data_IF_785583730914
#
_entry.id   IF_785583730914
#
_cell.length_a   1.000
_cell.length_b   1.000
_cell.length_c   1.000
_cell.angle_alpha   90.00
_cell.angle_beta   90.00
_cell.angle_gamma   90.00
#
_symmetry.space_group_name_H-M   'P 1'
#
loop_
_entity.id
_entity.type
_entity.pdbx_description
1 polymer ?
#
# COMPACT_ATOMS: atom_id res chain seq x y z
N UNK A 1 24.64 -24.78 -52.64
CA UNK A 1 24.83 -23.65 -52.54
C UNK A 1 25.21 -23.07 -50.99
N UNK A 2 26.54 -22.56 -50.77
CA UNK A 2 26.88 -22.27 -49.23
C UNK A 2 26.90 -20.61 -50.01
N UNK A 3 25.97 -19.90 -48.74
CA UNK A 3 26.24 -18.45 -48.85
C UNK A 3 27.62 -18.44 -47.69
N UNK A 4 28.73 -17.57 -48.33
CA UNK A 4 29.63 -17.15 -47.44
C UNK A 4 29.21 -15.75 -47.08
N UNK A 5 29.54 -15.37 -45.67
CA UNK A 5 29.13 -14.28 -44.83
C UNK A 5 30.29 -13.83 -45.61
N UNK A 6 30.52 -12.38 -45.92
CA UNK A 6 31.26 -11.33 -46.22
C UNK A 6 31.10 -10.05 -45.22
N UNK A 7 32.13 -10.21 -44.09
CA UNK A 7 31.22 -9.31 -43.08
C UNK A 7 32.50 -8.00 -43.71
N UNK A 8 31.76 -6.77 -44.36
CA UNK A 8 32.76 -5.80 -44.72
C UNK A 8 32.70 -4.56 -43.66
N UNK A 9 33.99 -4.50 -43.13
CA UNK A 9 34.01 -3.26 -42.04
C UNK A 9 34.06 -1.82 -42.65
N UNK A 10 33.01 -1.41 -42.85
CA UNK A 10 32.84 0.40 -43.41
C UNK A 10 33.80 0.92 -42.53
N UNK A 11 35.14 1.21 -42.52
CA UNK A 11 35.88 2.52 -42.10
C UNK A 11 35.12 3.60 -42.55
N UNK A 12 35.23 4.93 -42.05
CA UNK A 12 34.89 6.17 -42.20
C UNK A 12 36.16 6.91 -41.17
N UNK A 13 36.68 7.16 -42.89
CA UNK A 13 38.16 8.30 -42.23
C UNK A 13 37.20 9.56 -43.24
N UNK A 14 37.22 10.15 -41.63
CA UNK A 14 36.59 11.68 -42.08
C UNK A 14 37.40 12.34 -40.97
N UNK A 15 38.01 14.04 -41.05
CA UNK A 15 38.82 14.26 -40.14
C UNK A 15 37.70 15.81 -39.93
N UNK A 16 37.81 15.94 -38.68
CA UNK A 16 36.94 17.22 -38.19
C UNK A 16 36.48 16.98 -36.62
N UNK A 17 37.05 18.35 -35.47
CA UNK A 17 37.89 18.44 -34.63
C UNK A 17 37.14 17.96 -33.53
N UNK A 18 37.86 17.21 -32.43
CA UNK A 18 37.84 17.15 -30.86
C UNK A 18 36.54 16.16 -30.52
N UNK A 19 36.66 14.51 -30.61
CA UNK A 19 35.75 13.77 -29.82
C UNK A 19 35.93 14.34 -28.32
N UNK A 20 35.03 14.69 -28.03
CA UNK A 20 34.23 15.02 -26.63
C UNK A 20 34.86 13.21 -26.15
N UNK A 21 35.45 13.15 -24.79
CA UNK A 21 35.06 11.36 -24.11
C UNK A 21 33.93 11.29 -23.54
N UNK A 22 33.30 10.02 -24.49
CA UNK A 22 31.77 9.54 -24.06
C UNK A 22 32.46 8.70 -22.69
N UNK A 23 32.13 9.63 -21.99
CA UNK A 23 32.12 9.21 -20.58
C UNK A 23 30.87 7.43 -20.30
N UNK A 24 31.70 6.41 -19.54
CA UNK A 24 30.98 5.60 -19.62
C UNK A 24 29.45 5.57 -19.16
N UNK A 25 28.23 5.79 -19.59
CA UNK A 25 27.02 5.85 -18.84
C UNK A 25 27.29 5.45 -17.81
N UNK A 26 27.80 5.82 -16.57
CA UNK A 26 27.20 5.03 -14.99
C UNK A 26 26.34 4.85 -14.79
N UNK A 27 25.42 3.64 -14.70
CA UNK A 27 24.24 2.80 -14.70
C UNK A 27 24.16 2.86 -13.62
N UNK A 28 23.44 4.07 -13.18
CA UNK A 28 22.82 5.09 -11.97
C UNK A 28 22.00 4.02 -11.26
N UNK A 29 22.33 3.19 -10.58
CA UNK A 29 21.12 2.52 -9.71
C UNK A 29 20.16 2.97 -9.59
N UNK A 30 18.45 2.94 -9.04
CA UNK A 30 18.11 3.66 -8.69
C UNK A 30 17.79 3.89 -7.69
N UNK A 31 17.29 5.05 -6.95
CA UNK A 31 17.18 5.10 -5.21
C UNK A 31 16.43 3.86 -4.77
N UNK A 32 17.39 3.66 -3.67
CA UNK A 32 16.76 2.39 -2.58
C UNK A 32 15.22 2.45 -2.60
N UNK A 33 14.76 1.54 -2.62
CA UNK A 33 13.25 1.52 -2.08
C UNK A 33 12.27 2.05 -3.75
N UNK A 34 12.94 2.38 -5.29
CA UNK A 34 12.72 2.77 -5.79
C UNK A 34 12.74 1.25 -7.27
N UNK A 35 11.73 1.32 -7.88
CA UNK A 35 11.10 0.43 -9.42
C UNK A 35 11.02 1.68 -10.42
N UNK A 36 11.59 1.30 -11.53
CA UNK A 36 10.14 0.95 -12.64
C UNK A 36 9.21 0.39 -13.18
N UNK A 37 8.17 1.20 -12.88
CA UNK A 37 6.78 0.40 -13.29
C UNK A 37 6.96 -0.11 -14.45
N UNK A 38 6.43 -1.35 -14.56
CA UNK A 38 6.26 -2.54 -15.38
C UNK A 38 5.52 -1.80 -16.74
N UNK A 39 4.26 -1.30 -16.68
CA UNK A 39 3.36 -0.51 -17.12
C UNK A 39 4.14 0.78 -18.09
N UNK A 40 4.81 1.54 -17.46
CA UNK A 40 5.26 2.67 -18.52
C UNK A 40 6.53 3.15 -18.07
N UNK A 41 7.13 2.63 -17.18
CA UNK A 41 8.58 2.74 -16.49
C UNK A 41 8.90 4.01 -15.90
N UNK A 42 7.75 4.09 -15.16
CA UNK A 42 8.17 5.71 -14.10
C UNK A 42 8.56 5.16 -12.86
N UNK A 43 9.04 6.02 -12.06
CA UNK A 43 9.65 5.88 -10.81
C UNK A 43 8.73 4.94 -9.97
N UNK A 44 8.42 4.25 -8.92
CA UNK A 44 7.30 3.93 -8.57
C UNK A 44 8.01 3.06 -6.77
N UNK A 45 7.42 3.41 -5.57
CA UNK A 45 7.65 2.91 -4.63
C UNK A 45 6.91 2.22 -3.96
N UNK A 46 7.22 1.09 -2.88
CA UNK A 46 6.11 0.59 -2.61
C UNK A 46 4.86 1.19 -1.56
N UNK A 47 3.87 0.91 -0.94
CA UNK A 47 3.03 0.93 -0.18
C UNK A 47 3.66 0.28 1.38
N UNK A 48 4.33 -0.79 1.43
CA UNK A 48 4.54 -1.76 2.20
C UNK A 48 3.51 -2.56 2.44
N UNK A 49 2.72 -2.49 1.57
CA UNK A 49 1.33 -3.39 1.15
C UNK A 49 1.56 -4.13 -0.14
N UNK A 50 1.96 -5.22 -0.35
CA UNK A 50 2.23 -6.03 -1.54
C UNK A 50 1.22 -5.96 -2.41
N UNK A 51 0.03 -6.50 -1.73
CA UNK A 51 -1.48 -6.68 -2.39
C UNK A 51 -2.06 -5.47 -2.58
N UNK A 52 -1.65 -3.83 -2.18
CA UNK A 52 -2.32 -3.00 -2.51
C UNK A 52 -1.29 -2.28 -3.73
N UNK A 53 0.04 -2.58 -3.79
CA UNK A 53 0.70 -2.28 -4.90
C UNK A 53 0.42 -2.62 -6.24
N UNK A 54 0.00 -3.96 -6.05
CA UNK A 54 -0.63 -4.50 -7.41
C UNK A 54 -2.07 -3.68 -7.96
N UNK A 55 -2.96 -3.52 -6.82
CA UNK A 55 -3.85 -2.44 -7.72
C UNK A 55 -3.72 -1.03 -7.68
N UNK A 56 -2.52 -0.56 -7.90
CA UNK A 56 -1.95 0.72 -8.46
C UNK A 56 -2.33 0.44 -10.05
N UNK A 57 -3.28 0.39 -10.44
CA UNK A 57 -3.44 0.31 -12.00
C UNK A 57 -2.36 0.00 -12.73
N UNK A 58 -1.60 -1.11 -12.59
CA UNK A 58 -0.65 -2.11 -13.07
C UNK A 58 1.04 -1.34 -12.94
N UNK A 59 0.87 -0.57 -12.20
CA UNK A 59 2.34 0.38 -11.91
C UNK A 59 2.93 0.01 -10.61
N UNK A 60 2.19 -1.22 -9.92
CA UNK A 60 3.05 -2.58 -8.93
C UNK A 60 3.51 -0.87 -7.86
N UNK A 61 3.18 -0.53 -7.49
CA UNK A 61 3.21 0.66 -6.32
C UNK A 61 3.02 1.87 -6.57
N UNK A 62 3.38 2.70 -5.80
CA UNK A 62 2.63 4.13 -5.77
C UNK A 62 3.56 4.94 -6.81
N UNK A 63 3.28 5.62 -7.83
CA UNK A 63 3.77 6.36 -8.69
C UNK A 63 4.64 7.59 -7.74
N UNK A 64 5.72 7.98 -8.24
CA UNK A 64 6.46 9.32 -7.45
C UNK A 64 5.76 10.28 -8.12
N UNK A 65 5.54 11.70 -6.83
CA UNK A 65 4.84 12.66 -7.17
C UNK A 65 3.14 12.65 -7.37
N UNK A 66 3.26 11.35 -6.66
CA UNK A 66 1.51 11.19 -6.57
C UNK A 66 1.01 10.93 -5.00
N UNK A 67 -0.33 11.24 -4.51
CA UNK A 67 -0.77 11.15 -3.91
C UNK A 67 -2.11 9.99 -4.00
N UNK A 68 -2.40 9.24 -2.38
CA UNK A 68 -3.33 8.20 -2.34
C UNK A 68 -4.43 9.05 -1.07
N UNK A 69 -5.97 9.23 -0.90
CA UNK A 69 -6.31 9.38 -0.22
C UNK A 69 -7.58 7.72 0.52
N UNK A 70 -7.10 7.45 1.92
CA UNK A 70 -7.89 6.14 2.06
C UNK A 70 -8.52 6.66 3.12
N UNK A 71 -9.82 6.58 2.55
CA UNK A 71 -11.26 6.75 3.15
C UNK A 71 -12.10 5.48 4.32
N UNK A 72 -12.20 5.55 5.36
CA UNK A 72 -12.63 4.67 5.89
C UNK A 72 -14.08 5.02 6.68
N UNK A 73 -14.96 4.08 6.68
CA UNK A 73 -16.10 3.76 7.32
C UNK A 73 -16.03 3.37 8.86
N UNK A 74 -17.21 3.73 9.64
CA UNK A 74 -17.16 3.19 11.03
C UNK A 74 -16.25 4.14 12.13
N UNK A 75 -15.63 2.88 12.90
CA UNK A 75 -14.78 3.45 13.89
C UNK A 75 -13.46 2.93 14.53
N UNK A 76 -12.64 1.89 13.12
CA UNK A 76 -11.98 0.77 13.08
C UNK A 76 -10.89 1.97 12.66
N UNK A 77 -9.43 1.64 12.42
CA UNK A 77 -8.25 2.09 12.23
C UNK A 77 -7.51 1.21 11.07
N UNK A 78 -8.32 0.64 9.89
CA UNK A 78 -7.27 -0.41 9.35
C UNK A 78 -6.65 0.51 8.31
N UNK A 79 -7.06 1.91 7.91
CA UNK A 79 -6.35 3.11 6.93
C UNK A 79 -5.50 3.43 7.85
N UNK A 80 -5.39 3.63 9.14
CA UNK A 80 -4.18 3.62 10.06
C UNK A 80 -3.03 2.68 9.97
N UNK A 81 -3.42 1.44 10.06
CA UNK A 81 -2.41 0.44 10.01
C UNK A 81 -2.24 0.20 8.59
N UNK A 82 -2.78 1.05 7.24
CA UNK A 82 -2.27 0.81 6.39
C UNK A 82 -0.79 1.88 6.22
N UNK A 83 -0.96 2.93 7.04
CA UNK A 83 0.04 4.01 7.18
C UNK A 83 0.95 3.93 7.86
N UNK A 84 0.94 2.47 8.72
CA UNK A 84 2.12 2.45 9.17
C UNK A 84 2.91 1.27 8.74
N UNK A 85 2.22 0.63 7.53
CA UNK A 85 3.08 -0.07 7.22
C UNK A 85 4.01 0.53 5.86
N UNK A 86 2.88 1.26 5.21
CA UNK A 86 4.21 2.84 4.73
C UNK A 86 5.21 3.37 5.20
N UNK A 87 4.85 3.89 6.24
CA UNK A 87 5.84 4.46 7.12
C UNK A 87 7.09 3.42 7.45
N UNK A 88 7.08 2.37 7.70
CA UNK A 88 7.60 1.18 8.27
C UNK A 88 8.39 1.00 6.83
N UNK A 89 7.94 0.62 5.72
CA UNK A 89 9.02 0.31 4.45
C UNK A 89 9.90 1.49 3.93
N UNK A 90 9.17 2.68 4.11
CA UNK A 90 9.91 4.16 4.15
C UNK A 90 10.85 4.05 4.89
N UNK A 91 10.97 3.48 6.50
CA UNK A 91 12.13 3.61 7.13
C UNK A 91 13.35 2.65 6.94
N UNK A 92 12.80 1.41 6.51
CA UNK A 92 13.56 0.19 5.97
C UNK A 92 14.38 0.11 4.87
N UNK A 93 13.81 0.94 3.88
CA UNK A 93 14.56 1.30 2.70
C UNK A 93 15.41 2.71 2.60
N UNK A 94 15.10 3.56 3.66
CA UNK A 94 16.05 4.29 3.95
C UNK A 94 15.67 5.88 3.53
N UNK A 95 14.34 5.92 3.36
CA UNK A 95 13.34 7.17 3.16
C UNK A 95 13.64 7.86 3.99
N UNK A 96 12.93 9.48 3.93
CA UNK A 96 12.91 10.55 4.81
C UNK A 96 10.82 10.65 5.04
N UNK A 97 10.42 10.19 6.39
CA UNK A 97 9.18 10.02 6.36
C UNK A 97 9.03 11.29 7.30
N UNK A 98 7.57 12.25 6.49
CA UNK A 98 7.40 13.24 7.46
C UNK A 98 6.12 12.89 7.75
N UNK A 99 5.45 12.94 8.95
CA UNK A 99 4.54 12.75 9.58
C UNK A 99 3.60 13.81 10.01
N UNK A 100 2.41 14.02 9.71
CA UNK A 100 1.70 14.79 10.97
C UNK A 100 0.71 14.90 11.23
N UNK A 101 0.42 15.16 12.49
CA UNK A 101 -0.79 14.91 13.73
C UNK A 101 -0.05 14.21 15.12
N UNK A 102 0.65 13.25 14.88
CA UNK A 102 0.92 11.86 15.73
C UNK A 102 2.55 13.01 16.28
N UNK A 103 2.76 12.54 17.37
CA UNK A 103 4.21 12.94 17.93
C UNK A 103 5.37 11.95 17.86
N UNK A 104 6.89 11.81 18.02
CA UNK A 104 7.87 11.09 17.82
C UNK A 104 7.53 9.91 18.24
N UNK A 105 6.86 9.45 19.21
CA UNK A 105 6.06 8.26 19.86
C UNK A 105 5.55 7.21 19.04
N UNK A 106 4.80 8.02 18.20
CA UNK A 106 4.66 7.10 16.94
C UNK A 106 5.35 6.04 15.88
N UNK A 107 6.50 6.20 16.12
CA UNK A 107 7.82 5.44 15.38
C UNK A 107 7.46 3.79 16.50
N UNK A 108 7.17 4.18 17.81
CA UNK A 108 7.47 3.13 18.41
C UNK A 108 6.14 2.09 18.17
N UNK A 109 4.98 2.35 17.27
CA UNK A 109 3.75 2.22 16.86
C UNK A 109 4.41 1.14 15.30
N UNK A 110 5.16 1.29 14.90
CA UNK A 110 5.44 1.08 13.75
C UNK A 110 5.84 -0.50 13.28
N UNK A 111 5.22 -1.55 12.55
CA UNK A 111 5.25 -2.89 12.34
C UNK A 111 6.66 -3.43 12.36
N UNK A 112 7.00 -4.21 12.91
CA UNK A 112 8.86 -5.20 12.96
C UNK A 112 8.71 -5.80 11.45
N UNK A 113 9.53 -6.03 10.55
CA UNK A 113 9.96 -6.99 9.90
C UNK A 113 9.31 -8.46 10.18
N UNK A 114 8.17 -8.84 9.48
CA UNK A 114 8.01 -10.41 9.43
C UNK A 114 8.99 -11.30 8.64
N UNK A 115 8.60 -12.56 9.31
CA UNK A 115 9.47 -13.42 8.00
C UNK A 115 9.59 -13.35 6.67
N UNK A 116 10.46 -13.38 6.18
CA UNK A 116 10.36 -13.68 4.67
C UNK A 116 9.38 -14.94 4.67
N UNK A 117 8.19 -14.66 3.79
CA UNK A 117 7.46 -15.81 3.49
C UNK A 117 8.09 -16.72 2.46
N UNK A 118 9.05 -16.85 1.86
CA UNK A 118 9.98 -17.93 1.51
C UNK A 118 9.93 -19.06 2.19
N UNK A 119 9.84 -19.84 1.55
CA UNK A 119 9.87 -21.56 2.15
C UNK A 119 9.36 -22.03 3.11
N UNK A 120 7.25 -22.51 2.55
CA UNK A 120 7.37 -24.26 3.24
C UNK A 120 8.27 -24.90 2.32
N UNK A 121 9.22 -25.77 2.72
CA UNK A 121 10.07 -26.61 2.76
C UNK A 121 8.69 -27.31 2.76
N UNK A 122 8.64 -28.07 1.14
CA UNK A 122 8.02 -28.64 0.63
C UNK A 122 8.83 -30.23 1.70
N UNK A 123 8.18 -30.79 2.52
CA UNK A 123 8.47 -31.93 2.97
C UNK A 123 9.00 -33.23 1.29
N UNK A 124 9.78 -33.14 1.11
CA UNK A 124 10.05 -34.33 0.36
C UNK A 124 8.85 -35.80 0.70
N UNK A 125 8.22 -35.49 -0.62
CA UNK A 125 6.88 -36.77 -0.64
C UNK A 125 8.10 -37.84 -1.13
N UNK A 126 8.69 -38.59 0.02
CA UNK A 126 9.18 -39.95 -0.32
C UNK A 126 8.33 -40.76 -0.85
N UNK A 127 7.89 -40.68 -1.83
CA UNK A 127 7.10 -41.24 -2.70
C UNK A 127 6.99 -41.82 -3.93
N UNK A 128 7.80 -42.80 -4.36
CA UNK A 128 7.96 -43.30 -6.03
C UNK A 128 6.80 -43.80 -6.64
N UNK A 129 6.45 -42.47 -7.40
CA UNK A 129 5.16 -42.87 -8.37
C UNK A 129 5.15 -41.92 -9.50
N UNK A 130 5.61 -42.54 -10.30
CA UNK A 130 5.69 -42.20 -12.00
C UNK A 130 4.61 -41.03 -12.18
N UNK A 131 5.58 -39.90 -12.94
CA UNK A 131 5.11 -38.72 -13.36
C UNK A 131 5.47 -38.36 -14.82
N UNK A 132 3.31 -38.58 -14.59
CA UNK A 132 2.83 -39.21 -15.71
C UNK A 132 3.56 -37.45 -16.86
N UNK A 133 3.71 -37.85 -18.02
CA UNK A 133 4.35 -36.91 -18.99
C UNK A 133 3.51 -36.08 -19.47
N UNK A 134 2.18 -35.69 -18.93
CA UNK A 134 1.37 -34.87 -19.72
C UNK A 134 1.09 -33.34 -18.97
N UNK A 135 1.49 -33.42 -18.04
CA UNK A 135 1.83 -31.98 -17.21
C UNK A 135 2.64 -30.56 -17.84
N UNK A 136 3.41 -31.55 -18.38
CA UNK A 136 4.80 -29.99 -18.86
C UNK A 136 4.13 -29.33 -19.88
N UNK A 137 3.04 -29.37 -20.91
CA UNK A 137 2.45 -28.43 -21.40
C UNK A 137 1.96 -27.31 -21.17
N UNK A 138 1.44 -27.46 -19.46
CA UNK A 138 0.20 -26.62 -19.32
C UNK A 138 1.00 -25.77 -18.30
N UNK A 139 2.40 -26.22 -17.65
CA UNK A 139 3.27 -25.25 -16.47
C UNK A 139 3.33 -23.76 -17.01
N UNK A 140 3.47 -23.97 -18.59
CA UNK A 140 3.83 -22.40 -19.30
C UNK A 140 2.43 -21.66 -19.25
N UNK A 141 1.06 -21.82 -19.23
CA UNK A 141 0.03 -21.53 -19.43
C UNK A 141 -1.28 -21.02 -18.40
N UNK A 142 -0.44 -20.93 -16.93
CA UNK A 142 -1.12 -20.31 -15.92
C UNK A 142 -0.34 -20.28 -14.29
N UNK A 143 0.67 -18.65 -14.65
CA UNK A 143 0.91 -18.39 -13.61
C UNK A 143 1.98 -16.77 -13.75
N UNK A 144 0.87 -16.25 -15.06
CA UNK A 144 1.25 -14.82 -15.28
C UNK A 144 0.75 -13.70 -14.12
N UNK A 145 0.85 -14.35 -12.85
CA UNK A 145 0.47 -13.55 -11.51
C UNK A 145 1.82 -13.87 -10.72
N UNK A 146 2.69 -14.81 -11.00
CA UNK A 146 3.76 -14.95 -10.34
C UNK A 146 5.17 -14.93 -11.26
N UNK A 147 5.84 -13.94 -11.58
CA UNK A 147 7.17 -13.85 -12.24
C UNK A 147 8.10 -13.08 -11.31
N UNK A 148 8.34 -13.93 -10.32
CA UNK A 148 9.47 -13.93 -9.50
C UNK A 148 10.53 -14.04 -10.07
N UNK A 149 11.55 -12.80 -10.68
CA UNK A 149 12.58 -13.03 -11.40
C UNK A 149 13.65 -14.05 -10.03
N UNK A 150 14.12 -15.16 -10.73
CA UNK A 150 15.16 -16.10 -10.24
C UNK A 150 16.51 -15.42 -10.19
N UNK A 151 16.41 -14.23 -9.08
CA UNK A 151 17.90 -13.53 -8.73
C UNK A 151 19.11 -14.45 -8.52
N UNK A 152 20.23 -14.28 -9.20
CA UNK A 152 21.16 -15.48 -8.98
C UNK A 152 21.73 -15.08 -7.33
N UNK A 153 22.23 -15.66 -6.86
CA UNK A 153 22.76 -15.69 -4.95
C UNK A 153 23.97 -14.51 -4.99
N UNK A 154 24.31 -13.66 -5.77
CA UNK A 154 25.45 -13.11 -5.72
C UNK A 154 25.14 -11.75 -6.11
N UNK A 155 23.71 -11.40 -6.22
CA UNK A 155 23.42 -9.74 -6.41
C UNK A 155 22.55 -9.70 -5.16
N UNK A 156 22.61 -9.00 -4.15
CA UNK A 156 21.48 -8.99 -2.85
C UNK A 156 21.04 -7.44 -3.26
N UNK A 157 19.91 -7.63 -4.29
CA UNK A 157 18.83 -6.76 -4.17
C UNK A 157 17.83 -7.04 -3.23
N UNK A 158 17.98 -5.54 -2.32
CA UNK A 158 17.12 -5.27 -1.32
C UNK A 158 15.50 -5.67 -1.99
N UNK A 159 14.84 -6.35 -0.84
CA UNK A 159 13.12 -6.27 -1.38
C UNK A 159 12.40 -5.22 -1.77
N UNK A 160 12.09 -5.41 -2.82
CA UNK A 160 11.19 -3.84 -2.97
C UNK A 160 9.73 -3.63 -2.14
N UNK A 161 9.21 -4.77 -1.60
CA UNK A 161 7.88 -4.29 -0.20
C UNK A 161 9.11 -5.51 0.08
N UNK A 162 8.48 -5.24 1.69
CA UNK A 162 9.03 -6.06 3.06
C UNK A 162 7.59 -6.59 3.61
N UNK A 163 7.87 -7.58 4.10
CA UNK A 163 6.57 -8.57 4.79
C UNK A 163 6.99 -8.03 6.22
N UNK A 164 5.97 -7.27 7.13
CA UNK A 164 5.59 -6.94 7.92
C UNK A 164 4.65 -8.25 9.33
N UNK A 165 5.07 -7.78 10.33
CA UNK A 165 3.93 -8.40 10.95
C UNK A 165 4.19 -7.26 12.09
N UNK A 166 2.33 -7.34 12.62
CA UNK A 166 2.36 -6.17 13.71
C UNK A 166 2.17 -6.64 15.17
N UNK A 167 2.56 -8.17 15.25
CA UNK A 167 2.67 -8.42 16.18
C UNK A 167 3.98 -8.47 17.22
N UNK A 168 4.60 -7.54 16.14
CA UNK A 168 6.24 -7.00 16.31
C UNK A 168 6.19 -5.42 16.49
N UNK A 169 7.31 -5.00 16.86
CA UNK A 169 7.92 -3.61 16.35
C UNK A 169 9.22 -3.55 15.79
N UNK A 170 9.18 -2.39 15.04
CA UNK A 170 10.90 -2.13 14.15
C UNK A 170 11.67 -2.10 14.94
N UNK A 171 12.70 -2.30 15.27
CA UNK A 171 13.95 -2.62 15.75
C UNK A 171 15.01 -1.43 14.70
N UNK A 172 15.49 -0.94 16.14
CA UNK A 172 16.32 0.34 16.08
C UNK A 172 17.69 -0.35 14.38
N UNK A 173 17.77 -1.61 14.96
CA UNK A 173 18.96 -1.52 13.87
C UNK A 173 18.21 -1.97 12.25
N UNK A 174 16.68 -2.02 11.82
CA UNK A 174 16.20 -2.17 10.68
C UNK A 174 15.88 -1.07 10.20
N UNK A 175 16.35 0.37 11.14
CA UNK A 175 16.09 1.86 10.30
C UNK A 175 16.88 1.80 9.54
N UNK A 176 16.72 2.51 8.35
CA UNK A 176 17.90 3.18 7.78
C UNK A 176 17.47 4.66 7.12
N UNK A 177 16.68 4.82 7.71
CA UNK A 177 16.21 6.58 7.38
C UNK A 177 15.43 6.97 8.51
N UNK A 178 14.90 7.99 8.03
CA UNK A 178 14.40 9.21 9.33
C UNK A 178 13.18 9.16 9.59
N UNK A 179 12.34 9.59 10.66
CA UNK A 179 11.26 9.92 11.01
C UNK A 179 10.97 11.46 11.45
N UNK A 180 10.25 12.68 10.80
CA UNK A 180 10.08 13.91 11.11
C UNK A 180 8.66 13.53 11.49
N UNK A 181 8.10 13.91 12.70
CA UNK A 181 6.75 14.65 13.26
C UNK A 181 6.56 15.81 13.37
N UNK A 182 5.54 16.08 13.15
CA UNK A 182 4.80 17.58 13.25
C UNK A 182 3.69 17.49 13.81
N UNK A 183 4.09 17.38 15.22
CA UNK A 183 2.61 17.19 16.10
C UNK A 183 1.68 18.46 16.06
N UNK A 184 0.04 18.14 15.47
CA UNK A 184 -0.55 19.25 15.48
C UNK A 184 -1.58 19.51 16.46
N UNK A 185 -1.21 18.91 17.82
CA UNK A 185 -2.11 18.95 19.13
C UNK A 185 -0.62 19.88 19.70
N UNK A 186 -0.73 21.17 19.79
CA UNK A 186 0.40 21.86 21.10
C UNK A 186 -0.59 21.10 22.58
N UNK A 187 0.49 19.73 23.08
CA UNK A 187 0.00 19.58 24.07
C UNK A 187 0.34 20.58 24.87
N UNK A 188 -0.41 21.22 25.85
CA UNK A 188 -0.42 22.57 26.43
C UNK A 188 -0.04 23.57 26.68
N UNK A 189 -0.73 24.12 24.80
CA UNK A 189 -0.13 25.72 24.99
C UNK A 189 -0.58 26.91 25.93
N UNK A 190 -0.37 26.61 27.05
CA UNK A 190 -0.82 27.58 27.96
C UNK A 190 -0.05 28.74 28.28
N UNK A 191 1.16 28.37 27.57
CA UNK A 191 2.70 29.34 27.40
C UNK A 191 2.85 29.11 26.06
N UNK A 192 2.04 29.80 25.25
CA UNK A 192 2.55 31.29 24.03
C UNK A 192 2.24 32.27 24.59
N UNK A 193 4.08 33.14 24.66
CA UNK A 193 3.55 34.64 24.93
C UNK A 193 2.75 35.17 23.57
N UNK A 194 2.03 35.89 23.68
CA UNK A 194 0.51 36.63 23.21
C UNK A 194 2.04 37.82 22.30
N UNK A 195 2.21 37.43 21.19
CA UNK A 195 2.67 38.45 20.24
C UNK A 195 3.49 37.68 18.95
N UNK A 196 3.40 35.97 18.70
CA UNK A 196 3.63 35.02 17.81
C UNK A 196 2.49 35.31 16.96
N UNK A 197 2.81 35.64 15.31
CA UNK A 197 1.91 34.96 14.13
C UNK A 197 1.27 33.70 14.43
N UNK A 198 0.91 33.26 15.16
CA UNK A 198 0.23 31.75 14.90
C UNK A 198 0.24 31.46 13.72
N UNK A 199 0.78 30.24 13.00
CA UNK A 199 1.29 29.82 12.05
C UNK A 199 0.43 28.48 12.02
N UNK A 200 -0.44 28.51 11.06
CA UNK A 200 -1.22 27.06 10.73
C UNK A 200 -0.65 25.70 11.12
N UNK A 201 -0.62 24.88 11.48
CA UNK A 201 0.10 23.55 12.27
C UNK A 201 0.30 23.07 10.84
N UNK A 202 -0.60 23.23 9.57
CA UNK A 202 -0.58 22.49 8.17
C UNK A 202 0.53 23.49 7.51
N UNK A 203 0.59 24.52 7.41
CA UNK A 203 1.44 25.73 6.90
C UNK A 203 3.44 25.55 6.96
N UNK A 204 3.21 24.84 8.82
CA UNK A 204 4.07 24.91 9.43
C UNK A 204 4.78 23.32 8.68
N UNK A 205 4.01 22.51 8.75
CA UNK A 205 4.28 21.14 8.52
C UNK A 205 4.54 20.94 6.92
N UNK A 206 4.00 21.84 5.92
CA UNK A 206 4.28 21.86 4.45
C UNK A 206 5.72 22.94 4.21
N UNK A 207 6.00 24.04 4.96
CA UNK A 207 7.22 24.33 5.03
C UNK A 207 8.28 23.70 5.76
N UNK A 208 7.74 22.72 6.96
CA UNK A 208 9.17 21.85 7.35
C UNK A 208 9.63 20.85 6.10
N UNK A 209 8.48 20.31 5.19
CA UNK A 209 9.12 19.28 4.11
C UNK A 209 9.54 19.93 3.49
N UNK A 210 8.90 20.79 3.06
CA UNK A 210 9.97 22.04 1.71
C UNK A 210 11.06 22.02 1.96
N UNK A 211 11.43 22.46 3.44
CA UNK A 211 13.24 23.22 3.94
C UNK A 211 13.85 21.56 4.12
N UNK A 212 13.13 20.41 4.04
CA UNK A 212 14.06 19.28 4.06
C UNK A 212 14.24 18.56 3.30
N UNK A 213 13.22 18.62 2.17
CA UNK A 213 13.43 18.25 0.37
C UNK A 213 14.79 18.99 -0.08
N UNK A 214 14.74 20.40 0.15
CA UNK A 214 15.70 21.23 -0.36
C UNK A 214 16.93 20.82 0.09
N UNK A 215 17.06 20.50 1.68
CA UNK A 215 18.66 19.82 2.13
C UNK A 215 19.05 18.69 1.91
N UNK A 216 18.29 17.42 1.48
CA UNK A 216 18.48 16.71 1.44
C UNK A 216 18.91 16.22 -0.54
N UNK A 217 19.41 15.12 -0.50
CA UNK A 217 20.51 14.62 -1.60
C UNK A 217 19.14 14.72 -2.75
N UNK A 218 19.41 14.51 -3.84
CA UNK A 218 18.52 14.29 -5.19
C UNK A 218 17.92 13.18 -5.07
N UNK A 219 19.09 11.93 -4.85
CA UNK A 219 18.43 10.32 -4.60
C UNK A 219 17.61 9.53 -3.31
N UNK A 220 17.15 10.97 -2.14
CA UNK A 220 16.48 10.82 -1.35
C UNK A 220 15.12 10.55 -1.27
N UNK A 221 14.71 9.41 -1.39
CA UNK A 221 12.79 9.74 -1.32
C UNK A 221 12.03 10.22 -0.32
N UNK A 222 11.06 10.69 -0.05
CA UNK A 222 10.39 11.58 0.66
C UNK A 222 8.91 10.82 0.77
N UNK A 223 8.31 10.48 1.83
CA UNK A 223 7.15 10.10 2.04
C UNK A 223 6.58 10.45 3.23
N UNK A 224 5.21 11.42 2.77
CA UNK A 224 4.28 12.60 3.45
C UNK A 224 3.13 11.45 4.09
N UNK A 225 3.07 11.01 4.96
CA UNK A 225 1.72 10.66 5.84
C UNK A 225 1.00 11.60 6.81
N UNK A 226 -0.35 11.42 6.70
CA UNK A 226 -1.22 12.34 7.32
C UNK A 226 -2.14 11.30 8.03
N UNK A 227 -2.07 10.65 8.98
CA UNK A 227 -2.91 9.95 9.97
C UNK A 227 -4.44 10.34 10.20
N UNK A 228 -5.55 10.22 10.12
CA UNK A 228 -6.78 10.31 10.51
C UNK A 228 -6.44 12.00 10.25
N UNK A 229 -6.31 11.98 9.01
CA UNK A 229 -6.63 13.90 8.88
C UNK A 229 -8.06 14.53 9.58
N UNK A 230 -8.07 15.82 10.45
CA UNK A 230 -9.06 16.09 11.11
C UNK A 230 -9.60 15.29 12.02
N UNK A 231 -9.07 14.71 12.42
CA UNK A 231 -9.55 13.66 13.83
C UNK A 231 -9.35 14.38 14.64
N UNK A 232 -10.75 15.03 15.77
CA UNK A 232 -10.36 15.61 16.85
C UNK A 232 -9.59 14.86 17.83
N UNK A 233 -9.16 13.71 17.91
CA UNK A 233 -8.31 13.19 18.87
C UNK A 233 -6.56 13.94 18.53
N UNK A 234 -6.47 14.29 17.10
CA UNK A 234 -5.21 14.80 16.64
C UNK A 234 -4.86 16.25 16.33
N UNK A 235 -5.71 16.67 15.93
CA UNK A 235 -6.30 17.90 15.32
C UNK A 235 -7.12 18.98 16.46
N UNK A 236 -6.26 20.14 16.41
CA UNK A 236 -7.55 21.12 17.50
C UNK A 236 -8.62 21.96 16.31
N UNK A 237 -9.41 22.18 16.63
CA UNK A 237 -10.57 23.06 16.57
C UNK A 237 -10.42 24.08 14.96
N UNK A 238 -9.49 24.42 15.35
CA UNK A 238 -8.74 25.80 13.96
C UNK A 238 -8.45 25.23 13.15
N UNK A 239 -8.14 23.77 12.88
CA UNK A 239 -7.38 22.96 12.03
C UNK A 239 -8.43 22.55 11.00
N UNK A 240 -9.64 22.43 11.81
CA UNK A 240 -10.94 21.72 11.08
C UNK A 240 -11.62 22.38 10.39
N UNK A 241 -11.29 23.25 9.78
CA UNK A 241 -12.06 24.57 8.91
C UNK A 241 -12.06 23.73 7.58
N UNK A 242 -13.28 23.77 6.49
CA UNK A 242 -12.50 23.36 5.31
C UNK A 242 -11.54 24.51 4.30
N UNK A 243 -11.91 25.71 4.96
CA UNK A 243 -10.49 26.16 3.84
C UNK A 243 -9.28 26.09 4.09
N UNK A 244 -8.94 25.70 5.11
CA UNK A 244 -7.50 25.34 5.97
C UNK A 244 -7.46 23.82 5.54
N UNK A 245 -7.99 23.00 5.58
CA UNK A 245 -8.15 21.62 5.20
C UNK A 245 -7.67 21.44 3.42
N UNK A 246 -8.50 22.36 2.49
CA UNK A 246 -8.54 21.99 1.26
C UNK A 246 -7.12 22.77 0.43
N UNK A 247 -6.81 24.03 1.28
CA UNK A 247 -5.79 24.80 1.48
C UNK A 247 -4.30 24.07 1.66
N UNK A 248 -4.36 23.11 2.41
CA UNK A 248 -3.32 22.26 2.90
C UNK A 248 -2.98 21.02 1.67
N UNK A 249 -3.90 20.31 1.35
CA UNK A 249 -4.35 19.10 0.08
C UNK A 249 -3.83 20.14 -0.71
N UNK A 250 -4.34 21.25 -1.43
CA UNK A 250 -3.91 22.13 -2.79
C UNK A 250 -2.65 22.22 -2.49
N UNK A 251 -1.84 22.49 -1.23
CA UNK A 251 0.01 23.07 -1.44
C UNK A 251 0.54 21.86 -1.19
N UNK A 252 0.01 20.59 -0.72
CA UNK A 252 0.72 19.68 -1.13
C UNK A 252 0.63 18.86 -2.04
N UNK A 253 -0.81 19.07 -2.96
CA UNK A 253 -0.74 18.96 -4.57
C UNK A 253 0.51 19.23 -5.26
N UNK A 254 0.59 20.98 -4.89
CA UNK A 254 1.72 21.38 -5.81
C UNK A 254 2.93 21.35 -5.29
N UNK A 255 3.68 20.78 -3.93
CA UNK A 255 4.65 20.04 -3.53
C UNK A 255 5.16 18.45 -4.12
N UNK A 256 3.87 18.18 -4.42
CA UNK A 256 3.81 16.69 -5.21
C UNK A 256 4.47 16.73 -6.33
N UNK A 257 4.06 17.63 -7.08
CA UNK A 257 4.21 18.07 -8.85
C UNK A 257 5.65 18.70 -8.81
N UNK A 258 6.28 19.71 -7.72
CA UNK A 258 7.44 20.50 -7.51
C UNK A 258 8.54 19.13 -7.78
N UNK A 259 8.14 18.34 -6.83
CA UNK A 259 9.06 17.19 -6.14
C UNK A 259 8.77 15.88 -6.93
N UNK A 260 8.30 15.93 -8.09
CA UNK A 260 7.67 14.58 -8.63
C UNK A 260 8.17 13.31 -8.62
N UNK A 261 9.60 13.64 -8.87
CA UNK A 261 10.89 12.68 -8.63
C UNK A 261 11.43 12.18 -7.82
N UNK A 262 10.74 12.27 -6.09
CA UNK A 262 11.23 11.83 -4.99
C UNK A 262 10.44 12.00 -4.08
N UNK A 263 8.74 12.50 -4.20
CA UNK A 263 8.09 12.81 -3.12
C UNK A 263 6.69 12.12 -3.56
N UNK A 264 6.06 11.64 -2.38
CA UNK A 264 4.44 10.56 -2.51
C UNK A 264 3.70 10.56 -0.84
N UNK A 265 2.73 10.71 -0.99
CA UNK A 265 1.76 10.71 -0.12
C UNK A 265 0.48 9.47 0.38
N UNK A 266 0.76 9.52 1.69
CA UNK A 266 -0.59 8.73 2.08
C UNK A 266 -1.54 9.71 2.96
N UNK A 267 -2.86 9.77 2.61
CA UNK A 267 -3.43 10.61 3.64
C UNK A 267 -4.76 9.51 4.02
N UNK A 268 -4.96 9.67 5.56
CA UNK A 268 -6.30 8.75 5.62
C UNK A 268 -7.47 9.88 6.42
N UNK A 269 -8.54 9.43 6.06
CA UNK A 269 -10.05 10.10 6.39
C UNK A 269 -10.94 9.49 6.90
N UNK A 270 -11.84 9.78 8.34
CA UNK A 270 -12.70 9.45 8.84
C UNK A 270 -13.92 9.42 7.82
N UNK A 271 -14.81 8.55 7.25
CA UNK A 271 -15.51 9.45 6.41
C UNK A 271 -16.79 8.92 7.19
N UNK A 272 -17.45 8.46 8.53
CA UNK A 272 -18.09 8.67 9.48
C UNK A 272 -18.08 10.20 10.15
N UNK A 273 -16.96 11.16 9.92
CA UNK A 273 -16.91 12.28 10.52
C UNK A 273 -17.09 13.30 9.60
N UNK A 274 -16.43 12.47 8.37
CA UNK A 274 -16.21 13.36 7.18
C UNK A 274 -17.26 12.56 5.94
N UNK A 275 -18.35 12.56 5.81
CA UNK A 275 -19.28 11.95 4.94
C UNK A 275 -19.00 11.87 3.45
N UNK A 276 -18.72 11.01 2.78
CA UNK A 276 -18.32 11.42 1.17
C UNK A 276 -19.45 11.58 0.54
N UNK A 277 -20.88 11.84 1.06
CA UNK A 277 -21.73 13.01 0.35
C UNK A 277 -21.66 14.62 0.68
N UNK A 278 -21.04 14.64 0.97
CA UNK A 278 -20.16 16.23 1.13
C UNK A 278 -19.82 16.51 0.10
N UNK A 279 -20.07 18.14 -0.22
CA UNK A 279 -19.02 18.58 -1.07
C UNK A 279 -17.38 18.96 -0.51
N UNK A 280 -17.35 18.75 0.61
CA UNK A 280 -15.80 19.01 1.27
C UNK A 280 -15.34 17.66 1.26
N UNK A 281 -15.36 16.31 1.40
CA UNK A 281 -14.86 15.22 1.51
C UNK A 281 -15.14 14.90 -0.26
N UNK A 282 -16.04 15.61 -1.14
CA UNK A 282 -15.72 15.62 -2.32
C UNK A 282 -14.25 16.24 -3.45
N UNK A 283 -14.37 17.82 -2.53
CA UNK A 283 -13.22 18.08 -2.68
C UNK A 283 -11.61 17.76 -2.39
N UNK A 284 -11.76 17.09 -1.23
CA UNK A 284 -10.41 16.27 -0.87
C UNK A 284 -10.15 15.37 -1.65
N UNK A 285 -11.04 14.06 -2.57
CA UNK A 285 -11.00 13.45 -3.40
C UNK A 285 -10.14 14.16 -4.38
N UNK A 286 -10.21 14.71 -5.12
CA UNK A 286 -10.36 15.60 -6.53
C UNK A 286 -9.04 16.15 -6.04
N UNK A 287 -8.02 16.81 -5.21
CA UNK A 287 -6.99 17.18 -4.97
C UNK A 287 -6.04 15.93 -4.56
N UNK A 288 -6.62 15.01 -4.31
CA UNK A 288 -5.96 13.49 -4.42
C UNK A 288 -5.87 12.85 -5.35
N UNK A 289 -4.45 11.98 -5.74
CA UNK A 289 -4.55 11.43 -7.64
C UNK A 289 -5.14 10.18 -7.29
N UNK A 290 -5.23 9.33 -6.32
CA UNK A 290 -6.04 7.80 -5.92
C UNK A 290 -6.90 8.49 -4.59
N UNK A 291 -7.97 7.66 -4.73
CA UNK A 291 -9.00 7.54 -3.28
C UNK A 291 -9.52 6.10 -3.44
N UNK A 292 -9.27 5.60 -1.85
CA UNK A 292 -10.08 4.42 -1.78
C UNK A 292 -10.66 4.35 -0.77
N UNK A 293 -11.65 3.76 -0.86
CA UNK A 293 -13.01 3.64 0.42
C UNK A 293 -12.73 2.48 1.09
N UNK A 294 -12.29 2.06 2.22
CA UNK A 294 -12.35 1.30 3.74
C UNK A 294 -13.56 0.94 4.17
N UNK A 295 -14.33 0.09 3.99
CA UNK A 295 -15.75 -0.70 4.57
C UNK A 295 -15.54 -1.92 5.31
N UNK A 296 -14.79 -1.43 6.89
CA UNK A 296 -15.25 -2.34 7.66
C UNK A 296 -16.73 -2.99 7.69
N UNK A 297 -16.49 -4.43 7.68
CA UNK A 297 -17.90 -5.04 7.91
C UNK A 297 -18.47 -5.52 9.54
N UNK A 298 -19.12 -5.09 9.99
CA UNK A 298 -19.51 -6.08 10.92
C UNK A 298 -19.47 -7.32 11.66
N UNK A 299 -18.99 -7.60 12.50
CA UNK A 299 -18.32 -9.30 12.67
C UNK A 299 -19.65 -9.84 13.14
N UNK A 300 -20.82 -10.33 12.27
CA UNK A 300 -21.43 -11.19 12.37
C UNK A 300 -21.05 -11.92 12.89
N UNK A 301 -21.36 -12.51 14.10
CA UNK A 301 -21.32 -13.81 15.48
C UNK A 301 -21.50 -15.42 14.84
N UNK A 302 -21.47 -15.12 13.44
CA UNK A 302 -22.25 -16.90 12.53
C UNK A 302 -20.34 -16.97 12.08
N UNK A 303 -19.81 -17.47 12.76
CA UNK A 303 -19.02 -18.31 12.55
C UNK A 303 -18.85 -19.72 11.87
N UNK A 304 -18.70 -20.17 10.30
CA UNK A 304 -19.30 -21.37 10.01
C UNK A 304 -18.15 -21.53 11.01
N UNK A 305 -17.73 -23.05 11.41
CA UNK A 305 -16.72 -23.60 12.81
C UNK A 305 -15.32 -23.92 11.86
N UNK A 306 -15.30 -23.69 10.56
CA UNK A 306 -14.41 -24.40 9.57
C UNK A 306 -13.46 -23.19 8.94
N UNK A 307 -13.74 -22.21 8.90
CA UNK A 307 -12.77 -21.46 8.36
C UNK A 307 -11.53 -20.71 9.59
N UNK A 308 -10.10 -21.03 9.06
CA UNK A 308 -9.06 -20.49 9.90
C UNK A 308 -9.62 -18.97 9.83
N UNK A 309 -9.39 -18.54 11.57
CA UNK A 309 -9.42 -17.56 11.96
C UNK A 309 -9.09 -15.91 11.25
N UNK A 310 -7.96 -16.41 10.38
CA UNK A 310 -6.91 -15.75 9.85
C UNK A 310 -7.31 -15.42 8.34
N UNK A 311 -8.33 -15.88 7.65
CA UNK A 311 -8.53 -16.02 6.21
C UNK A 311 -10.38 -15.25 6.28
N UNK A 312 -11.10 -14.50 7.68
CA UNK A 312 -12.05 -14.12 7.72
C UNK A 312 -12.10 -12.88 6.96
N UNK A 313 -12.98 -12.62 6.04
CA UNK A 313 -13.22 -11.47 5.29
C UNK A 313 -13.53 -10.11 6.65
N UNK A 314 -13.08 -9.17 6.60
CA UNK A 314 -13.12 -8.27 7.71
C UNK A 314 -13.32 -6.87 6.95
N UNK A 315 -13.45 -6.54 5.89
CA UNK A 315 -14.29 -5.75 4.95
C UNK A 315 -13.93 -5.50 3.57
N UNK A 316 -14.59 -4.40 3.17
CA UNK A 316 -14.49 -4.26 1.28
C UNK A 316 -13.22 -3.00 1.28
N UNK A 317 -12.75 -3.17 0.22
CA UNK A 317 -12.51 -1.93 -0.35
C UNK A 317 -12.82 -1.62 -1.72
N UNK A 318 -13.64 -0.36 -1.68
CA UNK A 318 -13.75 -0.31 -3.04
C UNK A 318 -12.68 1.57 -3.76
N UNK A 319 -12.41 1.04 -4.83
CA UNK A 319 -11.29 1.97 -5.78
C UNK A 319 -12.37 3.01 -6.42
N UNK A 320 -12.01 4.11 -5.88
CA UNK A 320 -12.83 4.77 -6.50
C UNK A 320 -11.79 5.96 -7.56
N UNK A 321 -10.80 6.11 -7.74
CA UNK A 321 -9.67 6.39 -8.47
C UNK A 321 -8.27 6.20 -8.07
N UNK A 322 -7.59 5.66 -9.10
CA UNK A 322 -6.31 5.50 -9.22
C UNK A 322 -5.15 6.60 -9.63
N UNK A 323 -4.33 6.64 -9.43
CA UNK A 323 -3.18 7.83 -9.33
C UNK A 323 -2.77 7.57 -10.92
N UNK A 324 -2.30 8.70 -11.57
CA UNK A 324 -1.85 9.20 -12.99
C UNK A 324 -3.35 8.51 -14.34
N UNK A 325 -3.47 6.76 -14.02
CA UNK A 325 -5.09 6.28 -14.46
C UNK A 325 -6.00 7.02 -14.50
N UNK A 326 -6.76 7.76 -13.79
CA UNK A 326 -7.63 8.92 -14.01
C UNK A 326 -7.51 9.95 -14.32
N UNK A 327 -6.17 10.49 -14.21
CA UNK A 327 -5.67 11.99 -15.08
C UNK A 327 -5.30 11.39 -16.39
N UNK A 328 -5.54 10.69 -16.60
CA UNK A 328 -5.14 10.44 -18.54
C UNK A 328 -6.36 10.10 -18.72
N UNK A 329 -7.81 10.00 -18.02
CA UNK A 329 -9.14 10.12 -18.57
C UNK A 329 -9.47 8.70 -18.77
N UNK A 330 -8.34 7.87 -18.10
CA UNK A 330 -9.13 6.30 -17.73
C UNK A 330 -10.14 6.23 -16.95
N UNK A 331 -10.91 5.92 -17.78
CA UNK A 331 -12.47 5.28 -17.48
C UNK A 331 -12.47 4.38 -16.18
N UNK A 332 -13.81 4.00 -15.56
CA UNK A 332 -13.85 3.26 -13.97
C UNK A 332 -14.23 1.63 -14.35
N UNK A 333 -13.78 1.72 -16.07
CA UNK A 333 -13.87 0.45 -16.63
C UNK A 333 -13.36 -0.71 -16.46
N UNK A 334 -11.80 -0.49 -16.00
CA UNK A 334 -10.96 -1.18 -16.00
C UNK A 334 -11.34 -2.02 -14.86
N UNK A 335 -10.59 -3.14 -14.59
CA UNK A 335 -10.30 -4.73 -14.06
C UNK A 335 -11.06 -4.77 -12.49
N UNK A 336 -9.88 -3.17 -12.00
CA UNK A 336 -10.08 -2.83 -10.70
C UNK A 336 -10.87 -2.86 -10.08
N UNK A 337 -11.83 -1.97 -10.94
CA UNK A 337 -12.85 -1.01 -10.11
C UNK A 337 -14.20 -2.05 -9.96
N UNK A 338 -14.43 -3.23 -10.87
CA UNK A 338 -15.78 -3.72 -11.09
C UNK A 338 -15.80 -5.01 -10.18
N UNK A 339 -14.41 -5.47 -9.72
CA UNK A 339 -14.09 -6.31 -8.77
C UNK A 339 -14.84 -5.75 -7.17
N UNK A 340 -15.32 -6.67 -6.62
CA UNK A 340 -15.79 -6.49 -5.27
C UNK A 340 -14.17 -6.72 -4.58
N UNK A 341 -13.46 -5.92 -4.26
CA UNK A 341 -12.68 -6.42 -3.05
C UNK A 341 -12.85 -6.39 -1.66
N UNK A 342 -12.18 -7.31 -1.26
CA UNK A 342 -11.77 -7.38 0.20
C UNK A 342 -10.54 -7.51 1.34
N UNK A 343 -10.63 -7.37 1.96
CA UNK A 343 -9.57 -7.16 2.96
C UNK A 343 -9.91 -7.75 4.16
N UNK A 344 -8.57 -8.43 4.66
CA UNK A 344 -7.90 -8.98 5.96
C UNK A 344 -6.86 -8.62 6.39
N UNK A 345 -6.95 -8.67 7.47
CA UNK A 345 -5.62 -8.34 8.93
C UNK A 345 -5.24 -9.51 9.68
N UNK A 346 -4.31 -9.95 9.90
CA UNK A 346 -3.38 -10.71 10.28
C UNK A 346 -2.36 -10.39 10.89
N UNK A 347 -1.88 -10.73 12.53
CA UNK A 347 -0.99 -10.25 12.90
C UNK A 347 0.84 -10.38 11.84
N UNK A 348 0.39 -11.88 11.19
CA UNK A 348 1.58 -12.49 10.82
C UNK A 348 1.63 -12.23 9.57
N UNK A 349 0.42 -12.07 8.56
CA UNK A 349 0.46 -12.46 7.10
C UNK A 349 0.26 -10.38 6.33
N UNK A 350 0.24 -9.64 7.75
CA UNK A 350 -0.78 -8.33 7.47
C UNK A 350 -1.59 -7.91 6.81
N UNK A 351 -1.68 -6.68 6.16
CA UNK A 351 -3.15 -6.79 5.92
C UNK A 351 -3.16 -6.88 3.99
N UNK A 352 -3.94 -7.84 3.80
CA UNK A 352 -3.99 -7.88 2.37
C UNK A 352 -5.50 -7.57 1.95
N UNK A 353 -5.14 -7.19 0.53
CA UNK A 353 -6.32 -6.78 -0.05
C UNK A 353 -6.74 -8.25 -1.25
N UNK A 354 -7.84 -8.34 -1.89
CA UNK A 354 -7.89 -9.85 -2.34
C UNK A 354 -9.36 -9.68 -3.24
N UNK A 355 -9.69 -9.97 -4.30
CA UNK A 355 -11.20 -10.13 -5.38
C UNK A 355 -12.00 -10.49 -3.70
N UNK A 356 -13.42 -10.26 -3.50
CA UNK A 356 -14.75 -10.50 -2.72
C UNK A 356 -14.92 -11.77 -3.39
N UNK A 357 -14.92 -12.99 -2.92
CA UNK A 357 -15.65 -14.14 -2.78
C UNK A 357 -16.73 -14.60 -1.91
N UNK A 358 -18.35 -14.65 -2.28
CA UNK A 358 -19.02 -15.56 -1.64
C UNK A 358 -18.49 -16.67 -1.04
N UNK A 359 -18.60 -16.99 0.09
CA UNK A 359 -18.15 -18.36 0.22
C UNK A 359 -19.69 -19.31 -0.28
N UNK A 360 -19.57 -20.47 -0.59
CA UNK A 360 -20.56 -21.32 -1.19
C UNK A 360 -21.58 -21.29 -0.02
N UNK A 361 -22.51 -21.43 -0.46
CA UNK A 361 -23.95 -21.52 0.62
C UNK A 361 -23.86 -22.87 0.53
N UNK A 362 -24.12 -23.46 1.80
CA UNK A 362 -24.41 -24.75 2.46
C UNK A 362 -25.26 -24.84 2.04
N UNK A 363 -26.19 -26.09 1.10
CA UNK A 363 -27.53 -25.90 1.35
C UNK A 363 -28.00 -26.43 2.41
N UNK A 364 -29.06 -25.61 3.38
CA UNK A 364 -29.58 -25.23 4.31
C UNK A 364 -30.12 -27.51 4.41
N UNK A 365 -29.34 -28.69 4.79
CA UNK A 365 -29.72 -29.86 4.98
C UNK A 365 -31.12 -29.64 5.13
N UNK A 366 -31.99 -30.20 4.37
CA UNK A 366 -33.47 -30.48 4.79
C UNK A 366 -33.39 -31.53 5.93
N UNK A 367 -33.63 -31.05 7.65
CA UNK A 367 -34.14 -31.89 8.20
C UNK A 367 -35.07 -32.98 8.16
N UNK A 368 -34.40 -34.02 7.57
CA UNK A 368 -35.29 -35.31 7.33
C UNK A 368 -34.54 -36.57 7.77
N UNK A 369 -34.62 -36.62 9.09
CA UNK A 369 -34.46 -37.62 9.50
C UNK A 369 -34.20 -38.06 11.13
N UNK A 370 -35.56 -38.29 11.48
CA UNK A 370 -36.02 -38.31 12.91
C UNK A 370 -37.72 -39.19 12.82
N UNK A 371 -37.11 -40.78 13.03
CA UNK A 371 -37.84 -41.91 13.25
C UNK A 371 -38.85 -41.84 13.83
N UNK A 372 -40.29 -42.39 13.14
CA UNK A 372 -41.38 -42.60 13.75
C UNK A 372 -40.35 -44.27 14.78
N UNK A 373 -40.70 -43.75 15.63
CA UNK A 373 -40.71 -45.43 16.89
C UNK A 373 -42.26 -45.04 17.75
N UNK A 374 -42.64 -46.64 17.17
CA UNK A 374 -44.16 -46.68 17.72
C UNK A 374 -43.58 -47.14 19.30
N UNK A 375 -44.36 -47.02 20.63
CA UNK A 375 -44.96 -47.51 21.57
C UNK A 375 -46.45 -47.53 21.80
N UNK A 376 -46.01 -49.34 22.04
CA UNK A 376 -47.08 -50.17 22.32
C UNK A 376 -48.22 -49.55 23.53
N UNK A 377 -49.03 -50.25 23.91
CA UNK A 377 -50.22 -49.64 24.36
C UNK A 377 -49.92 -49.90 25.80
N UNK A 378 -50.44 -49.11 27.12
CA UNK A 378 -51.02 -49.87 28.35
C UNK A 378 -52.35 -49.96 28.44
N UNK A 379 -52.43 -51.04 29.18
CA UNK A 379 -54.03 -51.69 29.41
C UNK A 379 -54.23 -51.28 30.86
N UNK A 380 -55.19 -50.46 30.68
CA UNK A 380 -55.58 -50.31 32.75
C UNK A 380 -56.61 -51.29 32.84
N UNK A 381 -56.27 -51.97 33.74
CA UNK A 381 -57.26 -52.90 34.59
C UNK A 381 -57.08 -52.29 35.97
N UNK A 382 -58.47 -51.41 36.16
CA UNK A 382 -58.76 -51.13 37.86
C UNK A 382 -57.96 -50.17 38.68
#
# INVERSE_FOLDING_TARGET
>A
MSFRKKNVVLGSSARGPAREPITPKQEVLPPAGVRSSPLDGRPTTSTGTASLDQLLAGYAGLPLGSSLLVEESGTTDFAGVLLRYYAAEGLVQGHQVHVLGPSEAWKGELPGLGKASGSRRSKPISGSGEKMKIAWRYEGLGNDADQEVKSDPKNSSEAFCHTFDLGKRLQPSDIKGELHATPSMAAMGWVQPQGSVSSSPLDTFIANVSTKLEASPPGIIHRILVPSLLSPALYGSSVCRPADALQFLHKLRALLRHHCGRLTAIISLSTSLFPRSTGFTRWMELLCDGTFEMLPLPRKVHMQPNIKSEDVVQGMLKVHSLPVYNERGGGLEGHSSRENLSFRLSSSSGLIFKPFVLPPLLDEEEDKGAKDDRKKGEKLDF
#
